data_IF_569639206911
#
_entry.id   IF_569639206911
#
_cell.length_a   1.000
_cell.length_b   1.000
_cell.length_c   1.000
_cell.angle_alpha   90.00
_cell.angle_beta   90.00
_cell.angle_gamma   90.00
#
_symmetry.space_group_name_H-M   'P 1'
#
loop_
_entity.id
_entity.type
_entity.pdbx_description
1 polymer ?
#
# COMPACT_ATOMS: atom_id res chain seq x y z
N UNK A 1 -15.71 8.36 -3.60
CA UNK A 1 -16.61 8.12 -3.68
C UNK A 1 -17.25 6.78 -4.36
N UNK A 2 -17.84 6.31 -3.60
CA UNK A 2 -18.47 4.51 -4.03
C UNK A 2 -19.41 4.93 -5.47
N UNK A 3 -18.96 4.48 -6.45
CA UNK A 3 -20.02 4.44 -7.19
C UNK A 3 -20.37 2.77 -7.37
N UNK A 4 -22.11 3.12 -7.85
CA UNK A 4 -22.81 1.73 -8.36
C UNK A 4 -21.70 1.03 -9.03
N UNK A 5 -22.22 -0.67 -9.27
CA UNK A 5 -21.47 -1.63 -10.06
C UNK A 5 -21.63 -1.17 -11.60
N UNK A 6 -20.50 -0.75 -12.72
CA UNK A 6 -20.85 -1.02 -13.63
C UNK A 6 -20.61 0.10 -14.45
N UNK A 7 -20.55 1.40 -13.68
CA UNK A 7 -19.99 3.24 -13.24
C UNK A 7 -19.18 3.20 -14.25
N UNK A 8 -18.03 2.32 -13.53
CA UNK A 8 -16.62 2.48 -14.41
C UNK A 8 -15.97 3.26 -13.68
N UNK A 9 -14.61 3.70 -13.65
CA UNK A 9 -13.75 5.38 -13.09
C UNK A 9 -14.37 6.63 -13.89
N UNK A 10 -14.87 7.44 -13.28
CA UNK A 10 -15.73 8.70 -13.70
C UNK A 10 -13.87 9.48 -12.63
N UNK A 11 -12.92 9.55 -13.53
CA UNK A 11 -11.48 10.70 -13.46
C UNK A 11 -10.95 11.14 -14.25
N UNK A 12 -9.81 12.09 -14.31
CA UNK A 12 -9.25 12.28 -15.24
C UNK A 12 -7.91 11.41 -15.42
N UNK A 13 -7.41 11.64 -16.68
CA UNK A 13 -6.24 10.25 -17.13
C UNK A 13 -5.31 9.89 -16.35
N UNK A 14 -5.10 10.44 -15.39
CA UNK A 14 -4.05 10.27 -13.97
C UNK A 14 -4.24 9.66 -13.11
N UNK A 15 -5.50 9.93 -12.73
CA UNK A 15 -5.71 9.50 -11.22
C UNK A 15 -6.70 8.20 -11.65
N UNK A 16 -7.19 7.96 -12.97
CA UNK A 16 -8.00 7.11 -13.20
C UNK A 16 -6.93 5.33 -13.80
N UNK A 17 -5.59 5.58 -14.20
CA UNK A 17 -4.46 4.98 -14.23
C UNK A 17 -4.22 4.22 -12.81
N UNK A 18 -3.87 5.43 -11.78
CA UNK A 18 -3.79 4.69 -10.43
C UNK A 18 -4.59 3.96 -9.70
N UNK A 19 -5.83 4.21 -10.43
CA UNK A 19 -7.30 3.51 -9.76
C UNK A 19 -7.43 1.74 -10.28
N UNK A 20 -7.07 2.21 -11.55
CA UNK A 20 -7.14 0.84 -12.55
C UNK A 20 -6.35 0.16 -11.96
N UNK A 21 -4.79 0.34 -11.88
CA UNK A 21 -3.79 -0.31 -11.12
C UNK A 21 -3.91 -0.80 -9.58
N UNK A 22 -4.83 -0.16 -8.49
CA UNK A 22 -5.42 -0.35 -7.48
C UNK A 22 -6.47 -1.63 -7.46
N UNK A 23 -6.66 -1.78 -9.06
CA UNK A 23 -7.87 -2.94 -8.71
C UNK A 23 -9.24 -2.25 -8.73
N UNK A 24 -9.31 -0.85 -8.97
CA UNK A 24 -10.95 -0.07 -8.28
C UNK A 24 -11.82 -0.35 -10.05
N UNK A 25 -12.58 -1.03 -9.74
CA UNK A 25 -13.85 -1.16 -10.73
C UNK A 25 -14.53 0.36 -11.02
N UNK A 26 -15.19 0.15 -9.75
CA UNK A 26 -16.64 1.70 -9.75
C UNK A 26 -15.90 3.00 -9.02
N UNK A 27 -15.51 4.14 -9.74
CA UNK A 27 -15.22 5.20 -8.27
C UNK A 27 -15.80 6.82 -9.26
N UNK A 28 -15.91 7.59 -8.22
CA UNK A 28 -16.44 8.70 -8.72
C UNK A 28 -15.54 9.30 -7.65
N UNK A 29 -14.61 10.56 -8.45
CA UNK A 29 -13.39 10.79 -8.33
C UNK A 29 -13.93 12.30 -8.57
N UNK A 30 -13.05 13.07 -6.81
CA UNK A 30 -13.76 14.57 -6.51
C UNK A 30 -12.35 15.03 -6.36
N UNK A 31 -11.93 16.25 -7.32
CA UNK A 31 -10.43 16.85 -6.60
C UNK A 31 -11.01 18.57 -6.73
N UNK A 32 -9.99 19.03 -5.95
CA UNK A 32 -10.15 20.54 -5.61
C UNK A 32 -8.87 21.19 -5.61
N UNK A 33 -8.59 22.39 -5.40
CA UNK A 33 -7.45 22.31 -5.81
C UNK A 33 -6.09 22.91 -7.52
N UNK A 34 -5.17 22.75 -7.43
CA UNK A 34 -4.39 22.79 -8.35
C UNK A 34 -4.20 21.28 -8.99
N UNK A 35 -4.88 20.81 -9.53
CA UNK A 35 -4.76 19.32 -10.47
C UNK A 35 -4.37 19.57 -12.25
N UNK A 36 -3.74 20.86 -12.74
CA UNK A 36 -2.80 21.32 -13.26
C UNK A 36 -1.34 20.18 -13.24
N UNK A 37 -0.98 20.21 -12.08
CA UNK A 37 0.43 20.02 -11.36
C UNK A 37 -0.03 18.15 -11.21
N UNK A 38 0.84 17.38 -12.54
CA UNK A 38 0.66 15.63 -12.89
C UNK A 38 0.91 15.17 -11.21
N UNK A 39 2.03 15.55 -10.50
CA UNK A 39 3.14 14.65 -9.28
C UNK A 39 2.44 15.36 -8.59
N UNK A 40 2.03 16.73 -7.87
CA UNK A 40 0.97 16.70 -6.72
C UNK A 40 -0.30 15.78 -6.96
N UNK A 41 -1.17 15.84 -8.24
CA UNK A 41 -1.64 15.29 -8.14
C UNK A 41 -2.29 13.76 -8.47
N UNK A 42 -1.31 13.02 -8.79
CA UNK A 42 -0.84 11.66 -8.47
C UNK A 42 -0.78 10.90 -7.25
N UNK A 43 0.06 12.04 -6.50
CA UNK A 43 0.74 11.86 -4.70
C UNK A 43 -0.78 11.95 -4.04
N UNK A 44 -1.90 12.95 -4.76
CA UNK A 44 -2.84 13.34 -3.34
C UNK A 44 -3.89 11.85 -3.95
N UNK A 45 -3.70 11.65 -5.32
CA UNK A 45 -4.77 10.11 -5.91
C UNK A 45 -4.11 9.14 -4.96
N UNK A 46 -2.74 8.55 -4.89
CA UNK A 46 -2.30 7.61 -4.06
C UNK A 46 -2.50 7.70 -2.76
N UNK A 47 -2.68 9.21 -2.06
CA UNK A 47 -2.63 9.23 -0.60
C UNK A 47 -3.91 8.97 0.05
N UNK A 48 -5.03 9.00 -0.92
CA UNK A 48 -6.23 8.95 -1.06
C UNK A 48 -6.62 7.25 -1.01
N UNK A 49 -6.03 6.49 -1.61
CA UNK A 49 -5.78 4.87 -1.62
C UNK A 49 -5.18 4.30 -0.04
N UNK A 50 -4.10 5.14 0.25
CA UNK A 50 -3.84 4.32 1.51
C UNK A 50 -4.39 4.68 2.86
N UNK A 51 -5.15 5.71 2.43
CA UNK A 51 -6.03 5.60 3.72
C UNK A 51 -7.47 5.13 3.25
N UNK A 52 -7.82 4.57 2.26
CA UNK A 52 -8.98 3.37 2.90
C UNK A 52 -8.62 1.91 3.91
N UNK A 53 -7.10 2.03 3.89
CA UNK A 53 -6.79 1.16 4.57
C UNK A 53 -6.86 1.70 6.27
N UNK A 54 -6.44 2.98 6.13
CA UNK A 54 -6.53 4.15 7.60
C UNK A 54 -8.23 3.84 7.88
N UNK A 55 -9.06 3.90 7.46
CA UNK A 55 -10.26 4.30 7.87
C UNK A 55 -10.89 2.93 8.58
N UNK A 56 -11.37 2.96 9.57
CA UNK A 56 -11.86 1.64 10.34
C UNK A 56 -13.46 1.77 9.87
N UNK A 57 -13.69 0.85 9.70
CA UNK A 57 -15.20 0.12 9.38
C UNK A 57 -15.57 -0.66 10.30
N UNK A 58 -16.88 -1.01 10.70
CA UNK A 58 -17.38 -1.96 11.88
C UNK A 58 -16.91 -3.35 11.63
N UNK A 59 -16.58 -3.77 10.41
CA UNK A 59 -16.29 -4.96 10.18
C UNK A 59 -14.89 -5.29 11.15
N UNK A 60 -13.54 -4.25 11.03
CA UNK A 60 -12.64 -4.15 11.76
C UNK A 60 -12.52 -4.13 13.07
N UNK A 61 -13.46 -3.60 13.59
CA UNK A 61 -14.02 -3.41 15.25
C UNK A 61 -13.26 -5.06 15.98
N UNK A 62 -13.25 -5.89 15.48
CA UNK A 62 -12.91 -6.96 15.96
C UNK A 62 -11.26 -7.25 16.80
N UNK A 63 -11.14 -7.74 17.91
CA UNK A 63 -9.50 -7.66 18.21
C UNK A 63 -8.85 -8.42 17.57
N UNK A 64 -8.61 -8.03 16.71
CA UNK A 64 -6.44 -8.85 16.27
C UNK A 64 -6.32 -9.13 16.47
N UNK A 65 -5.74 -10.49 17.37
CA UNK A 65 -4.07 -10.93 18.29
C UNK A 65 -2.83 -10.33 17.80
N UNK A 66 -2.11 -9.69 17.64
CA UNK A 66 -0.61 -9.66 17.57
C UNK A 66 -0.65 -10.88 17.04
N UNK A 67 0.09 -11.86 16.37
CA UNK A 67 0.80 -12.81 15.80
C UNK A 67 2.08 -12.64 15.79
N UNK A 68 3.41 -13.36 15.95
CA UNK A 68 4.95 -13.33 16.07
C UNK A 68 4.66 -12.93 14.46
N UNK A 69 5.70 -11.33 14.67
CA UNK A 69 6.16 -11.16 13.00
C UNK A 69 6.88 -12.14 12.33
N UNK A 70 7.07 -12.00 11.25
CA UNK A 70 8.00 -12.87 10.08
C UNK A 70 9.07 -13.00 10.42
N UNK A 71 9.64 -11.62 10.84
CA UNK A 71 11.04 -11.72 11.55
C UNK A 71 11.40 -12.46 12.79
N UNK A 72 10.64 -12.54 13.73
CA UNK A 72 10.65 -13.46 14.44
C UNK A 72 10.83 -14.62 14.41
N UNK A 73 9.51 -15.50 13.68
CA UNK A 73 9.32 -16.57 13.13
C UNK A 73 10.49 -17.41 12.04
N UNK A 74 11.13 -16.38 11.77
CA UNK A 74 12.10 -16.95 10.32
C UNK A 74 13.28 -16.70 10.76
N UNK A 75 14.03 -15.80 12.07
CA UNK A 75 15.08 -15.31 12.64
C UNK A 75 16.53 -16.50 12.43
N UNK A 76 15.82 -17.39 12.96
CA UNK A 76 17.35 -18.99 12.79
C UNK A 76 17.82 -18.95 11.12
N UNK A 77 16.52 -18.83 10.05
CA UNK A 77 16.58 -19.29 8.84
C UNK A 77 17.57 -17.55 8.36
N UNK A 78 16.96 -16.53 8.53
CA UNK A 78 17.97 -15.40 8.36
C UNK A 78 19.11 -15.41 8.72
N UNK A 79 19.04 -15.48 9.74
CA UNK A 79 20.70 -15.45 10.49
C UNK A 79 21.37 -16.75 9.86
N UNK A 80 21.49 -17.62 9.33
CA UNK A 80 22.44 -18.40 8.78
C UNK A 80 22.26 -17.95 7.21
N UNK A 81 21.19 -17.27 6.47
CA UNK A 81 21.58 -17.28 4.63
C UNK A 81 21.44 -15.80 4.78
N UNK A 82 20.77 -14.57 5.60
CA UNK A 82 21.15 -13.52 5.01
C UNK A 82 22.93 -13.27 5.18
N UNK A 83 23.80 -12.55 3.72
CA UNK A 83 24.71 -12.26 3.94
C UNK A 83 24.46 -10.11 3.75
N UNK A 84 25.04 -9.63 4.67
CA UNK A 84 24.78 -8.71 5.36
C UNK A 84 25.41 -7.63 3.52
N UNK A 85 25.05 -6.82 3.07
CA UNK A 85 26.01 -6.42 2.31
C UNK A 85 26.60 -4.98 2.43
N UNK A 86 26.64 -5.07 3.65
CA UNK A 86 28.12 -4.63 4.25
C UNK A 86 28.48 -5.33 5.34
N UNK A 87 30.22 -5.38 5.49
CA UNK A 87 31.38 -6.07 6.33
C UNK A 87 31.65 -7.59 6.05
N UNK A 88 33.20 -7.75 6.25
CA UNK A 88 33.72 -8.59 5.81
C UNK A 88 33.53 -10.02 5.91
N UNK A 89 33.68 -10.57 5.15
CA UNK A 89 33.35 -12.35 5.65
C UNK A 89 33.42 -13.30 6.78
N UNK A 90 32.77 -14.17 7.79
CA UNK A 90 33.05 -15.01 8.33
C UNK A 90 34.82 -15.05 8.69
N UNK A 91 34.97 -15.32 9.76
CA UNK A 91 36.36 -16.12 10.07
C UNK A 91 35.51 -17.33 11.44
N UNK A 92 35.45 -18.58 10.96
CA UNK A 92 35.13 -18.95 12.19
C UNK A 92 36.36 -19.28 12.71
N UNK A 93 36.09 -19.83 14.03
CA UNK A 93 36.57 -20.90 15.24
C UNK A 93 36.28 -22.10 15.58
N UNK A 94 36.91 -23.03 15.20
CA UNK A 94 36.94 -24.51 16.01
C UNK A 94 36.20 -24.61 17.03
#
# INVERSE_FOLDING_TARGET
MQAPRGTGIVSAPVPKKLLQMAGIEDCYTSARGSTGTLGNFAKATYAAIAKTYAYLTPDLWKEMPLSKTPYQEYADYLAKNHRPVTGPARAEPV
#
